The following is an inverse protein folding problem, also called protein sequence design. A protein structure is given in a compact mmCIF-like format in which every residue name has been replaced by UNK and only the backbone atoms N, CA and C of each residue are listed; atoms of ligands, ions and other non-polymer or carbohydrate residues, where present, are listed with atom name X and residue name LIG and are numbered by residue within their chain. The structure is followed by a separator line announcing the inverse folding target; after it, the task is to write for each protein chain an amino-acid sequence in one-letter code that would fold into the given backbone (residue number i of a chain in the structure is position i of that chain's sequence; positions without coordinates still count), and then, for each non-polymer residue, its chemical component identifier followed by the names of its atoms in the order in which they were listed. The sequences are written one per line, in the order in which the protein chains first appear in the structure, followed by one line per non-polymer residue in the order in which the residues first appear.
data_IF_642477840789
#
_entry.id   IF_642477840789
#
_cell.length_a   1.000
_cell.length_b   1.000
_cell.length_c   1.000
_cell.angle_alpha   90.00
_cell.angle_beta   90.00
_cell.angle_gamma   90.00
#
_symmetry.space_group_name_H-M   'P 1'
#
loop_
_entity.id
_entity.type
_entity.pdbx_description
1 polymer ?
#
# COMPACT_ATOMS: atom_id res chain seq x y z
N UNK A 1 6.44 14.06 15.62
CA UNK A 1 6.24 14.23 16.67
C UNK A 1 5.71 15.97 17.15
N UNK A 2 4.82 15.92 17.67
CA UNK A 2 4.38 17.30 17.93
C UNK A 2 5.19 18.13 18.38
N UNK A 3 4.88 19.33 18.06
CA UNK A 3 5.96 20.77 18.39
C UNK A 3 5.95 21.25 19.82
N UNK A 4 4.73 20.95 20.66
CA UNK A 4 4.30 20.93 21.81
C UNK A 4 4.56 20.36 23.26
N UNK A 5 5.22 19.08 22.78
CA UNK A 5 5.78 17.77 23.32
C UNK A 5 7.09 18.83 24.53
N UNK A 6 7.19 18.86 25.82
CA UNK A 6 7.91 18.93 26.90
C UNK A 6 9.48 18.65 26.19
N UNK A 7 10.83 18.76 26.25
CA UNK A 7 11.77 17.92 26.09
C UNK A 7 11.70 16.86 26.61
N UNK A 8 11.88 16.75 27.95
CA UNK A 8 11.37 15.88 29.47
C UNK A 8 11.18 14.13 28.28
N UNK A 9 9.85 14.81 28.20
CA UNK A 9 8.89 13.60 27.42
C UNK A 9 9.09 13.77 26.05
N UNK A 10 9.36 14.37 25.46
CA UNK A 10 10.15 13.74 23.86
C UNK A 10 11.15 12.78 24.52
N UNK A 11 12.37 13.23 25.34
CA UNK A 11 13.37 12.05 25.63
C UNK A 11 12.88 10.89 25.63
N UNK A 12 12.01 10.78 26.69
CA UNK A 12 11.44 9.43 27.33
C UNK A 12 10.66 8.82 26.29
N UNK A 13 10.45 9.61 25.70
CA UNK A 13 9.11 9.00 24.36
C UNK A 13 10.22 8.52 23.24
N UNK A 14 11.71 8.96 22.94
CA UNK A 14 12.30 9.05 22.00
C UNK A 14 12.65 7.04 22.17
N UNK A 15 13.35 7.32 23.57
CA UNK A 15 13.94 6.21 24.41
C UNK A 15 12.97 4.96 23.81
N UNK A 16 11.49 4.86 24.39
CA UNK A 16 10.65 4.12 24.28
C UNK A 16 10.60 3.60 22.91
N UNK A 17 10.65 4.22 21.62
CA UNK A 17 10.83 4.05 20.45
C UNK A 17 11.67 3.35 20.19
N UNK A 18 12.89 3.86 20.79
CA UNK A 18 14.29 2.74 20.41
C UNK A 18 14.48 1.67 21.14
N UNK A 19 13.62 1.22 22.31
CA UNK A 19 14.08 -0.04 22.78
C UNK A 19 12.32 -0.86 22.35
N UNK A 20 11.82 -0.37 21.53
CA UNK A 20 10.63 -1.19 20.93
C UNK A 20 10.83 -1.56 19.37
N UNK A 21 11.86 -1.07 18.69
CA UNK A 21 11.92 -1.00 17.08
C UNK A 21 11.32 -2.33 16.70
N UNK A 22 11.49 -3.30 17.28
CA UNK A 22 10.80 -4.58 16.45
C UNK A 22 9.63 -4.32 16.34
N UNK A 23 8.61 -3.69 16.85
CA UNK A 23 7.59 -3.86 17.00
C UNK A 23 6.75 -2.76 15.22
N UNK A 24 7.88 -1.82 15.02
CA UNK A 24 7.22 -1.06 14.26
C UNK A 24 8.26 -1.82 12.58
N UNK A 25 7.19 -1.45 11.61
CA UNK A 25 7.29 -1.69 10.15
C UNK A 25 8.56 -0.98 9.46
N UNK A 26 9.58 -0.72 9.52
CA UNK A 26 10.43 -0.04 9.00
C UNK A 26 10.75 -0.18 7.66
N UNK A 27 10.25 -1.84 7.04
CA UNK A 27 10.11 -1.69 5.20
C UNK A 27 9.29 -2.92 4.84
N UNK A 28 9.37 -3.03 3.48
CA UNK A 28 8.54 -3.60 2.97
C UNK A 28 8.98 -5.38 2.98
N UNK A 29 9.95 -5.41 3.71
CA UNK A 29 10.36 -6.22 3.62
C UNK A 29 10.17 -7.65 5.11
N UNK A 30 9.43 -6.38 6.50
CA UNK A 30 8.92 -7.13 7.06
C UNK A 30 7.96 -7.75 6.88
N UNK A 31 7.87 -9.11 7.67
CA UNK A 31 6.65 -10.35 7.59
C UNK A 31 5.78 -9.76 8.24
N UNK A 32 4.37 -9.47 7.25
CA UNK A 32 3.22 -9.60 7.96
C UNK A 32 2.29 -10.02 9.02
N UNK A 33 1.78 -9.70 9.94
CA UNK A 33 0.94 -10.68 10.83
C UNK A 33 0.30 -11.70 10.24
N UNK A 34 0.48 -12.73 11.02
CA UNK A 34 0.50 -14.14 10.94
C UNK A 34 -1.22 -14.55 10.74
N UNK A 35 -1.94 -14.82 9.27
CA UNK A 35 -3.09 -15.01 9.27
C UNK A 35 -4.13 -15.55 10.04
N UNK A 36 -3.18 -16.67 10.61
CA UNK A 36 -4.31 -17.48 11.51
C UNK A 36 -4.23 -16.93 12.91
N UNK A 37 -3.26 -15.90 13.21
CA UNK A 37 -3.65 -14.90 14.69
C UNK A 37 -4.96 -13.61 14.34
N UNK A 38 -4.20 -12.89 13.28
CA UNK A 38 -5.44 -12.24 12.65
C UNK A 38 -5.58 -11.99 11.60
N UNK A 39 -6.85 -11.76 10.42
CA UNK A 39 -7.36 -11.50 9.53
C UNK A 39 -7.94 -10.58 9.19
N UNK A 40 -7.59 -9.49 8.01
CA UNK A 40 -8.55 -8.51 8.27
C UNK A 40 -9.66 -8.74 6.94
N UNK A 41 -10.89 -8.79 7.70
CA UNK A 41 -12.22 -8.99 6.27
C UNK A 41 -12.62 -7.69 5.67
N UNK A 42 -12.61 -8.14 4.85
CA UNK A 42 -13.04 -6.93 3.43
C UNK A 42 -14.74 -6.64 3.65
N UNK A 43 -15.24 -5.70 4.06
CA UNK A 43 -16.57 -5.46 4.28
C UNK A 43 -17.14 -5.08 2.73
N UNK A 44 -17.53 -6.68 1.97
CA UNK A 44 -17.19 -6.50 0.57
C UNK A 44 -18.86 -7.27 0.15
N UNK A 45 -19.77 -6.50 -0.33
CA UNK A 45 -21.50 -7.42 -0.31
C UNK A 45 -21.11 -8.59 -1.60
N UNK A 46 -21.48 -10.06 -0.82
CA UNK A 46 -21.25 -11.30 -1.73
C UNK A 46 -21.70 -11.26 -3.06
N UNK A 47 -23.02 -10.36 -2.80
CA UNK A 47 -23.73 -10.40 -3.93
C UNK A 47 -23.71 -9.62 -4.89
N UNK A 48 -22.64 -8.64 -4.82
CA UNK A 48 -22.08 -7.42 -5.92
C UNK A 48 -21.67 -8.40 -7.02
N UNK A 49 -21.93 -8.12 -8.47
CA UNK A 49 -21.67 -8.29 -9.45
C UNK A 49 -20.12 -8.00 -9.95
N UNK A 50 -18.97 -8.86 -10.38
CA UNK A 50 -18.35 -8.27 -10.78
C UNK A 50 -18.10 -7.75 -11.91
N UNK A 51 -17.21 -6.69 -11.59
CA UNK A 51 -17.28 -5.63 -12.78
C UNK A 51 -15.70 -5.54 -13.67
N UNK A 52 -15.38 -5.13 -14.52
CA UNK A 52 -14.61 -4.93 -15.55
C UNK A 52 -14.44 -3.74 -16.13
N UNK A 53 -13.70 -2.71 -15.28
CA UNK A 53 -12.86 -1.24 -16.36
C UNK A 53 -12.77 -1.92 -17.66
N UNK A 54 -12.79 -0.86 -18.25
CA UNK A 54 -12.27 -0.36 -19.80
C UNK A 54 -10.72 -0.01 -19.45
N UNK A 55 -9.88 -0.96 -20.31
CA UNK A 55 -8.29 -0.40 -19.95
C UNK A 55 -8.48 1.11 -20.19
N UNK A 56 -7.70 1.75 -19.54
CA UNK A 56 -7.19 3.24 -20.17
C UNK A 56 -6.32 3.22 -20.99
N UNK A 57 -5.51 4.32 -21.98
CA UNK A 57 -4.43 4.44 -22.27
C UNK A 57 -3.69 5.52 -21.11
N UNK A 58 -2.25 4.88 -20.98
CA UNK A 58 -1.52 5.45 -19.70
C UNK A 58 -0.20 6.08 -20.90
N UNK A 59 0.03 7.17 -20.58
CA UNK A 59 1.20 8.13 -20.75
C UNK A 59 2.77 6.98 -20.78
N UNK A 60 3.24 7.02 -21.17
CA UNK A 60 4.57 6.40 -21.17
C UNK A 60 5.03 6.27 -19.68
N UNK A 61 5.45 7.85 -19.01
CA UNK A 61 5.59 7.78 -17.80
C UNK A 61 5.02 7.03 -16.20
N UNK A 62 3.55 7.14 -16.95
CA UNK A 62 2.32 6.80 -15.98
C UNK A 62 2.68 5.21 -16.02
N UNK A 63 3.04 4.76 -17.26
CA UNK A 63 3.52 3.46 -17.53
C UNK A 63 4.60 2.80 -16.71
N UNK A 64 5.43 3.48 -17.12
CA UNK A 64 6.53 3.28 -16.23
C UNK A 64 6.85 2.96 -14.61
N UNK A 65 6.07 4.36 -14.54
CA UNK A 65 5.57 4.28 -12.40
C UNK A 65 5.26 3.01 -12.01
N UNK A 66 3.97 2.83 -13.17
CA UNK A 66 3.45 1.38 -12.59
C UNK A 66 3.96 0.26 -12.74
N UNK A 67 4.84 0.14 -13.67
CA UNK A 67 5.95 -1.09 -13.90
C UNK A 67 6.81 -1.11 -13.10
N UNK A 68 7.21 0.10 -12.27
CA UNK A 68 8.36 0.09 -11.17
C UNK A 68 7.50 -0.65 -9.74
N UNK A 69 6.56 -0.01 -9.49
CA UNK A 69 5.79 -0.48 -8.47
C UNK A 69 5.49 -1.66 -8.34
N UNK A 70 5.11 -2.13 -9.53
CA UNK A 70 4.57 -3.51 -9.32
C UNK A 70 5.37 -4.07 -9.43
N UNK A 71 6.24 -3.93 -9.77
CA UNK A 71 7.44 -5.21 -10.09
C UNK A 71 8.77 -5.20 -8.62
N UNK A 72 8.40 -4.08 -7.91
CA UNK A 72 8.70 -3.59 -5.82
C UNK A 72 7.91 -4.10 -5.25
N UNK A 73 6.27 -4.55 -5.36
CA UNK A 73 5.04 -5.34 -4.77
C UNK A 73 5.30 -7.28 -5.04
N UNK A 74 5.62 -7.17 -6.37
CA UNK A 74 5.48 -8.72 -6.63
C UNK A 74 7.20 -9.12 -6.03
N UNK A 75 8.20 -8.22 -5.71
CA UNK A 75 9.17 -8.68 -5.08
C UNK A 75 8.80 -8.78 -3.54
N UNK A 76 8.41 -7.95 -2.94
CA UNK A 76 8.07 -7.90 -1.64
C UNK A 76 7.03 -8.71 -1.45
N UNK A 77 6.34 -9.60 -2.33
CA UNK A 77 5.10 -10.64 -1.84
C UNK A 77 3.88 -9.92 -1.67
N UNK A 78 4.02 -8.70 -1.80
CA UNK A 78 2.69 -8.19 -1.30
C UNK A 78 1.51 -7.95 -2.44
N UNK A 79 1.91 -8.61 -3.48
CA UNK A 79 0.44 -9.20 -4.72
C UNK A 79 1.21 -9.67 -5.26
N UNK A 80 0.04 -10.71 -6.12
CA UNK A 80 0.98 -12.27 -7.21
C UNK A 80 -0.32 -11.93 -8.56
N UNK A 81 0.50 -12.19 -9.09
CA UNK A 81 -0.34 -12.71 -10.75
C UNK A 81 -1.94 -13.40 -10.74
N UNK A 82 -2.78 -12.81 -11.03
CA UNK A 82 -4.37 -13.62 -11.56
C UNK A 82 -4.32 -13.78 -13.05
N UNK A 83 -4.54 -14.96 -13.25
CA UNK A 83 -5.44 -14.96 -14.81
C UNK A 83 -6.73 -15.02 -14.43
N UNK A 84 -7.24 -14.54 -15.70
CA UNK A 84 -8.57 -14.52 -15.97
C UNK A 84 -9.66 -13.84 -14.21
N UNK A 85 -8.89 -12.35 -14.55
CA UNK A 85 -9.85 -11.88 -13.07
C UNK A 85 -11.19 -11.79 -12.89
N UNK A 86 -11.81 -12.02 -12.13
CA UNK A 86 -13.42 -11.31 -12.22
C UNK A 86 -13.54 -10.22 -12.33
N UNK A 87 -13.08 -9.42 -11.24
CA UNK A 87 -12.82 -8.17 -11.15
C UNK A 87 -11.63 -7.02 -12.13
N UNK A 88 -11.44 -6.30 -12.31
CA UNK A 88 -10.75 -5.40 -12.83
C UNK A 88 -11.18 -4.21 -12.86
N UNK A 89 -9.73 -3.44 -11.93
CA UNK A 89 -10.02 -1.69 -11.74
C UNK A 89 -8.70 -1.27 -12.41
N UNK A 90 -8.72 0.08 -13.16
CA UNK A 90 -7.90 0.97 -13.46
C UNK A 90 -6.63 1.32 -12.65
N UNK A 91 -5.53 1.41 -12.57
CA UNK A 91 -4.56 2.17 -12.05
C UNK A 91 -4.39 3.70 -12.13
N UNK A 92 -4.15 4.56 -11.00
CA UNK A 92 -4.10 6.12 -11.18
C UNK A 92 -2.97 6.87 -11.09
N UNK A 93 -2.02 7.13 -11.67
CA UNK A 93 -0.70 7.87 -10.98
C UNK A 93 -0.76 9.14 -11.06
N UNK A 94 -0.61 9.70 -9.53
CA UNK A 94 -0.72 10.54 -9.26
C UNK A 94 0.79 11.31 -8.99
N UNK A 95 1.36 12.12 -9.30
CA UNK A 95 2.89 12.77 -8.63
C UNK A 95 2.57 13.68 -7.40
N UNK A 96 3.31 13.22 -6.70
CA UNK A 96 3.16 13.68 -5.15
C UNK A 96 4.24 15.22 -5.27
N UNK A 97 3.86 15.90 -4.65
CA UNK A 97 4.85 16.91 -4.44
C UNK A 97 6.32 17.22 -4.19
N UNK A 98 6.62 16.08 -3.41
CA UNK A 98 8.04 15.41 -3.90
C UNK A 98 8.56 14.56 -5.02
N UNK A 99 7.74 14.84 -6.33
CA UNK A 99 8.27 14.77 -7.53
C UNK A 99 8.20 13.31 -7.52
N UNK A 100 7.88 12.21 -6.63
CA UNK A 100 8.01 10.86 -6.51
C UNK A 100 6.53 10.73 -7.22
N UNK A 101 6.41 9.39 -8.02
CA UNK A 101 4.83 8.99 -8.28
C UNK A 101 4.66 7.67 -6.94
N UNK A 102 3.04 8.03 -7.23
CA UNK A 102 2.36 6.77 -6.47
C UNK A 102 1.34 6.35 -7.23
N UNK A 103 1.16 5.33 -7.27
CA UNK A 103 0.27 4.22 -7.94
C UNK A 103 -0.82 4.30 -7.00
N UNK A 104 -2.42 3.92 -7.34
CA UNK A 104 -3.84 3.99 -6.76
C UNK A 104 -4.21 3.09 -7.47
N UNK A 105 -5.09 2.03 -6.72
CA UNK A 105 -5.87 1.22 -7.82
C UNK A 105 -7.49 2.18 -8.14
N UNK A 106 -8.23 2.44 -8.64
CA UNK A 106 -9.50 2.92 -8.65
C UNK A 106 -10.78 1.96 -8.96
N UNK A 107 -11.12 2.20 -7.97
CA UNK A 107 -12.54 1.20 -7.75
C UNK A 107 -13.95 1.94 -7.96
N UNK A 108 -13.44 3.14 -8.19
CA UNK A 108 -14.76 4.00 -8.56
C UNK A 108 -15.47 3.39 -10.65
N UNK A 109 -16.70 3.31 -9.94
CA UNK A 109 -17.45 3.25 -11.53
C UNK A 109 -17.03 4.21 -12.82
#
# INVERSE_FOLDING_TARGET
MGSQLPPLEKSEFVKFLEANLDVFTWSTYVPGINPRFICHQLNVNPWALPRKQPPRRSSKDHAEAVRIEVKKLKQAGAIKEIFYPKWLANTVVVKKKSGKWQVCMNFTN
#
